data_IF_901450078860
#
_entry.id   IF_901450078860
#
_cell.length_a   1.000
_cell.length_b   1.000
_cell.length_c   1.000
_cell.angle_alpha   90.00
_cell.angle_beta   90.00
_cell.angle_gamma   90.00
#
_symmetry.space_group_name_H-M   'P 1'
#
loop_
_entity.id
_entity.type
_entity.pdbx_description
1 polymer ?
#
# COMPACT_ATOMS: atom_id res chain seq x y z
N UNK A 1 -14.35 16.46 8.20
CA UNK A 1 -14.92 17.20 8.95
C UNK A 1 -16.78 17.54 8.50
N UNK A 2 -17.67 16.62 9.56
CA UNK A 2 -18.80 17.35 8.91
C UNK A 2 -19.38 17.58 10.42
N UNK A 3 -20.08 18.54 10.46
CA UNK A 3 -20.80 19.41 11.63
C UNK A 3 -22.10 19.66 11.40
N UNK A 4 -22.92 19.32 12.10
CA UNK A 4 -24.30 19.05 11.95
C UNK A 4 -24.92 20.20 13.25
N UNK A 5 -25.33 21.37 13.25
CA UNK A 5 -26.12 22.16 14.06
C UNK A 5 -27.54 22.13 14.46
N UNK A 6 -28.13 22.46 15.41
CA UNK A 6 -29.58 22.06 15.81
C UNK A 6 -30.08 23.62 16.01
N UNK A 7 -30.96 24.39 15.96
CA UNK A 7 -31.29 25.49 16.13
C UNK A 7 -32.62 25.47 17.09
N UNK A 8 -33.04 26.19 17.81
CA UNK A 8 -34.03 26.67 18.35
C UNK A 8 -35.62 26.89 17.55
N UNK A 9 -36.46 26.98 18.07
CA UNK A 9 -37.20 27.85 17.05
C UNK A 9 -37.40 28.87 17.10
N UNK A 10 -36.65 29.93 18.02
CA UNK A 10 -36.27 31.16 17.85
C UNK A 10 -34.95 31.58 17.40
N UNK A 11 -34.15 30.50 16.54
CA UNK A 11 -33.06 30.43 15.92
C UNK A 11 -32.08 30.67 16.71
N UNK A 12 -32.11 30.38 17.64
CA UNK A 12 -31.07 30.23 18.53
C UNK A 12 -30.19 29.24 18.39
N UNK A 13 -28.81 29.03 18.91
CA UNK A 13 -28.12 27.48 19.00
C UNK A 13 -28.34 27.18 19.88
N UNK A 14 -29.04 25.82 19.81
CA UNK A 14 -29.40 24.72 20.69
C UNK A 14 -27.78 23.34 20.57
N UNK A 15 -27.55 23.28 19.85
CA UNK A 15 -26.12 22.06 20.26
C UNK A 15 -25.73 22.09 19.14
N UNK A 16 -24.40 21.76 18.55
CA UNK A 16 -23.64 21.61 17.47
C UNK A 16 -23.36 19.72 17.74
N UNK A 17 -23.26 18.98 16.54
CA UNK A 17 -22.70 17.63 16.82
C UNK A 17 -21.28 17.75 15.87
N UNK A 18 -20.33 17.59 15.98
CA UNK A 18 -19.21 17.33 15.62
C UNK A 18 -18.44 15.92 15.08
N UNK A 19 -18.50 15.35 14.08
CA UNK A 19 -17.79 13.81 13.35
C UNK A 19 -16.79 14.88 12.77
N UNK A 20 -14.99 14.33 14.09
CA UNK A 20 -13.97 13.94 13.78
C UNK A 20 -13.75 12.39 13.28
N UNK A 21 -13.58 12.01 12.75
CA UNK A 21 -12.65 10.39 11.92
C UNK A 21 -11.75 10.83 11.96
N UNK A 22 -11.03 9.54 12.77
CA UNK A 22 -9.35 10.03 12.44
C UNK A 22 -9.23 9.42 11.03
N UNK A 23 -9.13 10.00 10.30
CA UNK A 23 -8.11 9.70 8.89
C UNK A 23 -6.79 9.28 8.76
N UNK A 24 -6.12 9.69 10.09
CA UNK A 24 -4.62 9.44 10.01
C UNK A 24 -4.43 8.22 10.54
N UNK A 25 -4.77 7.59 11.47
CA UNK A 25 -4.83 5.96 11.94
C UNK A 25 -5.48 5.03 11.00
N UNK A 26 -6.33 5.55 10.19
CA UNK A 26 -6.76 4.66 8.95
C UNK A 26 -6.09 4.72 7.94
N UNK A 27 -4.92 5.88 7.28
CA UNK A 27 -4.18 6.28 6.65
C UNK A 27 -2.99 5.00 6.76
N UNK A 28 -2.59 5.47 8.51
CA UNK A 28 -1.20 4.38 8.77
C UNK A 28 -1.53 2.83 8.59
N UNK A 29 -2.48 3.04 9.00
CA UNK A 29 -3.17 1.26 9.21
C UNK A 29 -2.95 0.73 7.19
N UNK A 30 -3.78 1.87 6.42
CA UNK A 30 -3.55 1.61 5.24
C UNK A 30 -2.42 1.67 4.47
N UNK A 31 -0.93 1.97 5.33
CA UNK A 31 0.48 2.07 4.52
C UNK A 31 1.00 0.77 5.34
N UNK A 32 0.76 0.45 6.55
CA UNK A 32 0.96 -0.52 6.77
C UNK A 32 0.37 -2.23 6.07
N UNK A 33 -0.46 -1.66 5.30
CA UNK A 33 -1.27 -2.93 4.63
C UNK A 33 -0.71 -3.16 2.86
N UNK A 34 0.48 -2.36 3.13
CA UNK A 34 1.14 -1.99 1.46
C UNK A 34 2.07 -2.58 1.28
N UNK A 35 2.78 -2.93 2.48
CA UNK A 35 3.78 -4.03 2.34
C UNK A 35 4.09 -5.20 2.48
N UNK A 36 4.42 -6.28 1.86
CA UNK A 36 4.44 -7.72 2.03
C UNK A 36 5.54 -7.76 2.96
N UNK A 37 4.94 -8.77 3.99
CA UNK A 37 5.62 -9.18 5.31
C UNK A 37 7.09 -9.83 5.84
N UNK A 38 7.27 -10.74 4.46
CA UNK A 38 8.19 -11.53 4.14
C UNK A 38 9.35 -10.84 3.99
N UNK A 39 9.10 -9.98 2.61
CA UNK A 39 10.15 -9.61 1.80
C UNK A 39 10.39 -7.71 2.66
N UNK A 40 9.19 -7.16 3.00
CA UNK A 40 9.45 -5.49 3.03
C UNK A 40 8.81 -4.75 1.59
N UNK A 41 9.10 -5.37 0.82
CA UNK A 41 8.61 -4.75 -0.84
C UNK A 41 7.07 -4.24 -0.64
N UNK A 42 6.70 -3.25 -1.85
CA UNK A 42 5.56 -3.28 -1.92
C UNK A 42 4.70 -4.50 -2.65
N UNK A 43 3.51 -4.68 -2.07
CA UNK A 43 3.09 -6.10 -2.21
C UNK A 43 1.78 -5.35 -3.27
N UNK A 44 0.54 -6.39 -3.43
CA UNK A 44 -0.24 -6.07 -5.28
C UNK A 44 -0.85 -4.93 -5.04
N UNK A 45 -1.72 -4.76 -3.53
CA UNK A 45 -2.18 -3.31 -3.55
C UNK A 45 -1.39 -2.69 -3.59
N UNK A 46 -0.42 -2.08 -3.33
CA UNK A 46 0.53 -1.07 -3.32
C UNK A 46 0.74 -0.94 -4.77
N UNK A 47 0.96 -1.74 -5.55
CA UNK A 47 0.88 -2.12 -7.14
C UNK A 47 -0.07 -1.65 -8.04
N UNK A 48 -1.33 -1.84 -7.34
CA UNK A 48 -2.04 -1.51 -7.93
C UNK A 48 -2.65 -0.18 -7.78
N UNK A 49 -2.43 0.59 -6.36
CA UNK A 49 -2.14 1.86 -6.13
C UNK A 49 -0.99 2.85 -7.14
N UNK A 50 0.06 2.38 -7.27
CA UNK A 50 1.12 2.94 -7.53
C UNK A 50 0.79 3.06 -8.95
N UNK A 51 0.90 1.89 -9.74
CA UNK A 51 1.20 2.00 -11.21
C UNK A 51 0.07 2.88 -12.21
N UNK A 52 -1.13 2.77 -11.87
CA UNK A 52 -2.30 4.27 -12.44
C UNK A 52 -1.10 5.47 -12.64
N UNK A 53 -0.41 5.92 -11.44
CA UNK A 53 -0.02 7.46 -10.77
C UNK A 53 1.18 7.44 -11.78
N UNK A 54 1.80 6.29 -11.62
CA UNK A 54 3.34 5.89 -12.33
C UNK A 54 3.20 6.33 -14.03
N UNK A 55 1.93 5.28 -14.23
CA UNK A 55 1.96 5.56 -16.04
C UNK A 55 1.35 7.31 -16.55
N UNK A 56 0.47 7.93 -15.47
CA UNK A 56 0.20 9.42 -15.80
C UNK A 56 1.02 10.27 -15.84
N UNK A 57 2.49 10.09 -14.74
CA UNK A 57 3.78 10.43 -14.70
C UNK A 57 4.33 10.43 -15.58
N UNK A 58 4.56 9.45 -16.81
CA UNK A 58 5.48 9.07 -17.95
C UNK A 58 4.44 9.93 -18.92
N UNK A 59 3.27 9.70 -19.04
CA UNK A 59 2.51 10.26 -20.62
C UNK A 59 2.50 11.97 -19.99
N UNK A 60 2.67 12.49 -18.69
CA UNK A 60 2.99 13.97 -18.67
C UNK A 60 4.04 14.47 -19.61
N UNK A 61 5.12 13.57 -18.89
CA UNK A 61 6.73 13.82 -19.22
C UNK A 61 7.03 13.26 -20.11
N UNK A 62 6.20 13.16 -21.43
CA UNK A 62 6.50 12.20 -22.64
C UNK A 62 8.38 11.23 -22.68
N UNK A 63 8.16 10.86 -21.21
CA UNK A 63 8.48 9.43 -20.56
C UNK A 63 7.96 8.16 -20.89
N UNK A 64 8.81 7.02 -21.38
CA UNK A 64 8.84 6.02 -21.41
C UNK A 64 8.35 4.76 -20.06
N UNK A 65 7.49 4.39 -19.96
CA UNK A 65 7.51 3.60 -18.93
C UNK A 65 7.92 1.39 -18.83
N UNK A 66 8.91 1.18 -18.29
CA UNK A 66 8.59 -0.43 -18.34
C UNK A 66 8.30 -1.08 -17.17
N UNK A 67 7.20 -1.97 -17.45
CA UNK A 67 6.94 -3.24 -16.21
C UNK A 67 7.12 -4.31 -16.65
N UNK A 68 7.99 -5.13 -15.29
CA UNK A 68 8.88 -6.38 -15.96
C UNK A 68 8.16 -6.79 -14.36
N UNK A 69 7.65 -8.66 -14.76
CA UNK A 69 7.29 -9.47 -13.94
C UNK A 69 8.51 -10.64 -13.63
N UNK A 70 8.98 -10.83 -12.96
CA UNK A 70 10.56 -11.40 -12.47
C UNK A 70 9.56 -12.58 -11.81
N UNK A 71 9.99 -13.97 -12.36
CA UNK A 71 9.54 -15.38 -11.50
C UNK A 71 10.90 -15.84 -11.29
N UNK A 72 10.64 -16.80 -10.19
CA UNK A 72 12.01 -17.19 -9.89
C UNK A 72 12.08 -18.65 -10.05
N UNK A 73 12.93 -18.98 -10.92
CA UNK A 73 13.26 -20.20 -11.29
C UNK A 73 13.76 -21.44 -10.51
N UNK A 74 13.03 -22.54 -10.01
CA UNK A 74 13.52 -23.80 -9.40
C UNK A 74 12.99 -23.37 -8.41
N UNK A 75 12.70 -22.38 -7.47
CA UNK A 75 11.87 -21.82 -5.98
C UNK A 75 11.31 -22.76 -5.75
N UNK A 76 10.22 -23.77 -5.55
CA UNK A 76 9.75 -25.09 -5.69
C UNK A 76 10.90 -25.97 -5.13
N UNK A 77 11.92 -26.51 -6.03
CA UNK A 77 12.75 -26.85 -5.32
C UNK A 77 13.41 -27.09 -4.25
N UNK A 78 13.81 -25.41 -4.19
CA UNK A 78 14.53 -25.56 -3.31
C UNK A 78 13.92 -25.28 -1.90
N UNK A 79 12.32 -24.99 -1.57
CA UNK A 79 11.30 -25.28 -0.80
C UNK A 79 11.42 -26.90 -0.26
N UNK A 80 11.33 -27.95 -1.43
CA UNK A 80 10.95 -29.34 -1.31
C UNK A 80 12.58 -29.83 -0.88
N UNK A 81 14.14 -29.07 -0.94
CA UNK A 81 14.79 -29.72 -0.80
C UNK A 81 15.33 -29.33 1.10
N UNK A 82 15.46 -28.10 0.79
CA UNK A 82 15.83 -27.10 2.11
C UNK A 82 14.71 -26.40 3.31
N UNK A 83 13.54 -27.05 3.03
CA UNK A 83 12.99 -26.32 3.48
C UNK A 83 12.29 -24.95 3.81
N UNK A 84 11.02 -24.53 3.72
CA UNK A 84 10.34 -23.24 3.79
C UNK A 84 11.08 -21.80 4.26
N UNK A 85 11.63 -22.52 5.44
CA UNK A 85 12.63 -21.35 5.83
C UNK A 85 13.46 -20.72 4.68
N UNK A 86 14.31 -21.96 4.19
CA UNK A 86 15.14 -21.31 3.19
C UNK A 86 14.88 -21.05 1.96
N UNK A 87 13.75 -21.31 1.52
CA UNK A 87 12.90 -20.51 0.67
C UNK A 87 13.11 -19.05 1.03
N UNK A 88 12.28 -19.03 2.29
CA UNK A 88 12.17 -16.97 3.11
C UNK A 88 13.41 -16.50 2.82
N UNK A 89 14.75 -17.13 3.16
CA UNK A 89 15.74 -16.13 3.35
C UNK A 89 15.85 -15.53 1.54
N UNK A 90 15.68 -16.62 0.88
CA UNK A 90 16.59 -16.50 -0.46
C UNK A 90 15.14 -15.56 -0.74
N UNK A 91 13.70 -15.42 -0.47
CA UNK A 91 12.61 -14.61 -1.12
C UNK A 91 13.55 -13.20 -0.43
N UNK A 92 13.78 -13.22 0.73
CA UNK A 92 14.46 -12.26 1.54
C UNK A 92 15.61 -11.27 0.93
N UNK A 93 16.45 -12.07 0.40
CA UNK A 93 17.52 -12.06 -0.24
C UNK A 93 17.66 -11.11 -1.88
N UNK A 94 16.86 -12.20 -2.39
CA UNK A 94 16.75 -11.28 -3.55
C UNK A 94 15.75 -10.22 -3.47
N UNK A 95 14.86 -10.00 -2.79
CA UNK A 95 14.21 -8.50 -2.30
C UNK A 95 15.21 -7.28 -2.02
N UNK A 96 16.38 -7.69 -1.04
CA UNK A 96 16.86 -6.89 -0.97
C UNK A 96 18.28 -6.07 -1.94
N UNK A 97 18.40 -7.40 -2.82
CA UNK A 97 19.07 -7.13 -4.34
C UNK A 97 18.62 -6.21 -5.41
N UNK A 98 17.19 -6.48 -5.14
CA UNK A 98 16.18 -5.44 -6.18
C UNK A 98 15.94 -3.88 -6.02
N UNK A 99 16.57 -4.06 -4.81
CA UNK A 99 16.14 -2.62 -3.87
C UNK A 99 17.80 -1.64 -4.30
N UNK A 100 18.51 -2.58 -4.64
CA UNK A 100 20.57 -1.66 -4.83
C UNK A 100 20.62 -1.23 -5.95
#
# INVERSE_FOLDING_TARGET
LSVTKKLTEDGDLEYFISIIQNIQARKELEQEARHDALTGLYNRRALDALLPIAQARADRSTLQMALMFIDLDGFKGINDTYGHDAGDDLLRTISARLQS
#
